data_IF_994507566052
#
_entry.id   IF_994507566052
#
_cell.length_a   1.000
_cell.length_b   1.000
_cell.length_c   1.000
_cell.angle_alpha   90.00
_cell.angle_beta   90.00
_cell.angle_gamma   90.00
#
_symmetry.space_group_name_H-M   'P 1'
#
loop_
_entity.id
_entity.type
_entity.pdbx_description
1 polymer ?
#
# COMPACT_ATOMS: atom_id res chain seq x y z
N UNK A 1 9.14 3.96 4.58
CA UNK A 1 9.60 4.46 6.37
C UNK A 1 8.89 3.82 7.06
N UNK A 2 9.95 3.69 8.45
CA UNK A 2 9.29 3.12 9.83
C UNK A 2 8.61 4.03 10.41
N UNK A 3 7.65 3.05 11.26
CA UNK A 3 6.75 4.16 12.04
C UNK A 3 7.30 5.02 12.92
N UNK A 4 8.21 4.36 13.50
CA UNK A 4 8.70 4.93 14.66
C UNK A 4 9.60 6.53 14.17
N UNK A 5 9.86 7.02 12.96
CA UNK A 5 10.56 7.49 12.27
C UNK A 5 9.48 8.83 11.41
N UNK A 6 8.37 8.03 11.46
CA UNK A 6 6.79 8.94 11.10
C UNK A 6 6.23 9.89 12.10
N UNK A 7 6.61 9.02 13.33
CA UNK A 7 6.00 9.54 14.84
C UNK A 7 6.88 10.70 15.22
N UNK A 8 8.59 11.03 14.79
CA UNK A 8 9.21 12.33 15.31
C UNK A 8 8.65 13.32 14.54
N UNK A 9 7.66 13.45 13.45
CA UNK A 9 7.28 14.79 12.78
C UNK A 9 5.89 15.34 14.22
N UNK A 10 6.13 16.65 14.53
CA UNK A 10 5.61 16.99 15.27
C UNK A 10 3.92 16.42 15.21
N UNK A 11 3.15 16.08 16.60
CA UNK A 11 2.05 16.14 16.96
C UNK A 11 1.67 14.91 15.69
N UNK A 12 2.56 13.88 14.81
CA UNK A 12 1.76 12.91 14.39
C UNK A 12 1.29 11.67 14.95
N UNK A 13 2.23 11.26 16.07
CA UNK A 13 1.48 10.39 17.11
C UNK A 13 0.57 10.27 18.00
N UNK A 14 -0.43 12.36 17.86
CA UNK A 14 -1.58 12.44 18.73
C UNK A 14 -2.19 12.51 17.65
N UNK A 15 -2.42 12.73 16.56
CA UNK A 15 -3.25 12.86 15.42
C UNK A 15 -3.10 10.90 14.84
N UNK A 16 -2.20 10.25 14.81
CA UNK A 16 -2.72 9.45 14.42
C UNK A 16 -3.33 8.57 15.43
N UNK A 17 -3.06 8.76 16.85
CA UNK A 17 -4.27 7.86 18.19
C UNK A 17 -5.68 8.38 18.01
N UNK A 18 -5.46 9.29 17.51
CA UNK A 18 -6.90 10.52 17.55
C UNK A 18 -7.68 9.26 16.25
N UNK A 19 -6.84 9.50 15.35
CA UNK A 19 -7.64 9.16 14.16
C UNK A 19 -8.26 7.87 13.97
N UNK A 20 -7.02 6.68 14.56
CA UNK A 20 -7.12 5.42 15.10
C UNK A 20 -8.50 4.96 16.27
N UNK A 21 -8.74 6.08 17.18
CA UNK A 21 -8.98 6.14 18.02
C UNK A 21 -8.90 5.28 19.19
N UNK A 22 -7.62 4.93 19.24
CA UNK A 22 -6.86 4.32 20.54
C UNK A 22 -5.89 5.46 21.35
N UNK A 23 -5.24 5.16 22.07
CA UNK A 23 -4.34 5.35 22.93
C UNK A 23 -2.41 6.08 22.27
N UNK A 24 -2.33 7.23 22.98
CA UNK A 24 -0.80 7.18 22.34
C UNK A 24 0.26 6.33 22.36
N UNK A 25 -0.03 5.66 23.57
CA UNK A 25 0.69 4.72 24.08
C UNK A 25 0.86 3.46 23.58
N UNK A 26 -0.20 2.95 22.74
CA UNK A 26 -0.49 2.02 21.92
C UNK A 26 0.16 1.91 20.84
N UNK A 27 -0.14 3.19 20.07
CA UNK A 27 0.99 4.07 18.99
C UNK A 27 2.63 4.03 19.45
N UNK A 28 3.13 3.93 20.18
CA UNK A 28 3.94 4.24 20.72
C UNK A 28 5.19 2.35 21.20
N UNK A 29 3.77 1.84 21.78
CA UNK A 29 4.37 0.29 21.56
C UNK A 29 4.29 -0.29 20.50
N UNK A 30 3.56 -0.13 19.10
CA UNK A 30 3.53 -0.22 17.91
C UNK A 30 4.99 0.02 17.41
N UNK A 31 5.07 1.16 17.24
CA UNK A 31 6.76 1.90 16.51
C UNK A 31 7.75 1.45 17.34
N UNK A 32 7.96 1.09 18.87
CA UNK A 32 8.68 -0.21 19.19
C UNK A 32 8.97 -1.20 18.95
N UNK A 33 8.37 -1.84 17.99
CA UNK A 33 7.66 -3.25 18.42
C UNK A 33 7.30 -3.89 19.53
N UNK A 34 7.11 -3.86 20.73
CA UNK A 34 6.98 -4.25 21.97
C UNK A 34 5.34 -5.15 21.28
N UNK A 35 4.72 -4.72 20.90
CA UNK A 35 3.34 -5.19 20.26
C UNK A 35 3.07 -5.08 18.71
N UNK A 36 3.01 -6.39 17.97
CA UNK A 36 2.65 -6.14 16.62
C UNK A 36 1.57 -5.62 16.31
N UNK A 37 1.90 -4.83 15.42
CA UNK A 37 0.75 -3.88 14.56
C UNK A 37 -0.79 -5.09 14.37
N UNK A 38 -1.68 -5.26 14.57
CA UNK A 38 -3.23 -6.00 14.17
C UNK A 38 -3.31 -5.23 13.05
N UNK A 39 -3.75 -6.50 12.01
CA UNK A 39 -3.72 -6.76 10.79
C UNK A 39 -4.58 -5.65 10.20
N UNK A 40 -5.80 -5.64 11.00
CA UNK A 40 -6.79 -4.47 10.58
C UNK A 40 -6.49 -3.32 10.81
N UNK A 41 -5.36 -3.45 11.42
CA UNK A 41 -4.88 -1.65 11.52
C UNK A 41 -3.58 -1.20 10.48
N UNK A 42 -3.01 -2.45 10.06
CA UNK A 42 -1.97 -1.89 9.19
C UNK A 42 -2.14 -1.33 7.89
N UNK A 43 -3.57 -1.77 7.20
CA UNK A 43 -4.14 -1.06 6.25
C UNK A 43 -4.76 0.64 6.44
N UNK A 44 -5.45 1.04 7.49
CA UNK A 44 -5.69 2.01 8.37
C UNK A 44 -4.50 2.91 8.63
N UNK A 45 -3.41 2.32 8.77
CA UNK A 45 -1.98 3.53 9.43
C UNK A 45 -1.63 4.03 7.76
N UNK A 46 -1.50 2.55 6.69
CA UNK A 46 -0.67 3.26 5.89
C UNK A 46 -1.53 4.33 4.94
N UNK A 47 -3.20 4.22 5.07
CA UNK A 47 -3.69 5.49 4.70
C UNK A 47 -3.60 6.83 4.96
N UNK A 48 -3.56 6.30 6.74
CA UNK A 48 -3.65 7.80 7.37
C UNK A 48 -2.48 8.41 6.96
N UNK A 49 -1.24 7.42 6.47
CA UNK A 49 0.38 8.26 6.65
C UNK A 49 0.32 8.57 5.21
N UNK A 50 -1.12 8.72 4.33
CA UNK A 50 -0.41 8.80 2.99
C UNK A 50 0.42 7.56 2.25
N UNK A 51 0.48 6.67 2.67
CA UNK A 51 1.90 5.42 2.18
C UNK A 51 3.24 5.79 2.88
N UNK A 52 3.39 6.60 3.80
CA UNK A 52 4.66 7.19 4.31
C UNK A 52 4.72 5.46 4.66
N UNK A 53 4.44 5.26 5.90
CA UNK A 53 4.01 3.72 6.15
C UNK A 53 3.49 3.04 5.73
N UNK A 54 4.36 1.67 5.27
CA UNK A 54 3.48 0.68 4.40
C UNK A 54 3.17 -0.58 5.24
N UNK A 55 2.05 -1.04 4.90
CA UNK A 55 1.71 -2.33 5.49
C UNK A 55 2.76 -3.61 5.82
N UNK A 56 3.97 -3.42 4.69
CA UNK A 56 5.14 -4.69 4.88
C UNK A 56 5.81 -3.40 6.07
N UNK A 57 6.95 -2.45 6.33
CA UNK A 57 7.23 -2.24 7.05
C UNK A 57 6.42 -1.88 8.47
N UNK A 58 4.96 -2.21 8.73
CA UNK A 58 4.58 -2.25 9.77
C UNK A 58 4.50 -4.08 9.96
N UNK A 59 4.68 -5.00 9.11
CA UNK A 59 4.66 -6.21 9.34
C UNK A 59 5.76 -7.30 8.76
N UNK A 60 7.16 -6.84 8.89
CA UNK A 60 8.32 -7.03 8.37
C UNK A 60 8.76 -8.88 8.19
N UNK A 61 7.86 -9.47 9.37
CA UNK A 61 8.12 -10.84 9.55
C UNK A 61 6.99 -11.75 8.59
N UNK A 62 6.00 -11.32 8.29
CA UNK A 62 4.63 -12.02 7.99
C UNK A 62 4.02 -11.28 6.87
N UNK A 63 4.24 -9.93 6.89
CA UNK A 63 3.22 -9.71 5.08
C UNK A 63 3.36 -10.10 3.76
N UNK A 64 4.71 -11.24 4.04
CA UNK A 64 4.26 -11.98 2.78
C UNK A 64 2.91 -12.81 2.09
N UNK A 65 2.57 -13.47 3.89
CA UNK A 65 1.49 -14.71 4.32
C UNK A 65 0.34 -13.84 3.94
N UNK A 66 0.31 -12.50 4.38
CA UNK A 66 -1.15 -12.11 4.74
C UNK A 66 -1.29 -11.04 3.74
N UNK A 67 -0.58 -10.40 2.73
CA UNK A 67 -0.80 -9.90 1.60
C UNK A 67 0.21 -10.23 0.24
N UNK A 68 -0.18 -11.48 -0.30
CA UNK A 68 1.64 -11.54 -1.08
C UNK A 68 0.95 -11.42 -2.51
N UNK A 69 -0.33 -10.44 -2.49
CA UNK A 69 0.25 -9.83 -4.24
C UNK A 69 0.49 -8.51 -4.17
N UNK A 70 1.65 -8.01 -3.15
CA UNK A 70 2.42 -6.72 -2.77
C UNK A 70 3.72 -7.16 -3.57
N UNK A 71 3.61 -8.80 -3.39
CA UNK A 71 5.47 -9.39 -4.48
C UNK A 71 4.63 -8.74 -5.80
N UNK A 72 3.76 -9.55 -6.12
CA UNK A 72 3.19 -9.49 -7.58
C UNK A 72 3.45 -8.57 -7.96
N UNK A 73 3.03 -6.87 -7.52
CA UNK A 73 3.21 -5.57 -7.65
C UNK A 73 4.37 -4.97 -7.94
N UNK A 74 5.17 -5.72 -6.94
CA UNK A 74 6.78 -5.65 -7.25
C UNK A 74 7.08 -5.82 -8.43
N UNK A 75 6.94 -7.46 -8.55
CA UNK A 75 7.01 -8.13 -9.86
C UNK A 75 6.51 -7.79 -10.96
N UNK A 76 5.81 -7.09 -11.28
CA UNK A 76 4.76 -6.68 -12.72
C UNK A 76 5.68 -5.29 -12.96
N UNK A 77 6.72 -4.48 -12.03
CA UNK A 77 7.36 -3.16 -12.33
C UNK A 77 8.64 -3.79 -12.99
N UNK A 78 9.10 -5.29 -13.01
CA UNK A 78 9.74 -5.52 -13.62
C UNK A 78 9.64 -6.28 -15.09
N UNK A 79 8.69 -6.17 -15.17
CA UNK A 79 8.22 -7.26 -16.65
C UNK A 79 6.82 -5.91 -17.35
N UNK A 80 8.10 -5.26 -17.82
CA UNK A 80 7.53 -4.64 -18.89
C UNK A 80 7.41 -6.26 -20.26
N UNK A 81 6.02 -5.95 -20.40
CA UNK A 81 5.74 -6.16 -22.32
C UNK A 81 6.72 -5.74 -23.20
N UNK A 82 7.91 -5.48 -23.21
CA UNK A 82 8.04 -5.21 -24.75
C UNK A 82 7.55 -5.78 -25.83
N UNK A 83 5.73 -4.89 -26.35
CA UNK A 83 5.41 -5.26 -27.55
C UNK A 83 3.68 -4.44 -27.05
N UNK A 84 3.84 -3.30 -28.02
CA UNK A 84 2.92 -3.78 -29.05
C UNK A 84 1.48 -3.81 -29.12
N UNK A 85 0.65 -2.58 -28.47
CA UNK A 85 -0.96 -2.98 -28.82
C UNK A 85 -1.33 -1.56 -29.57
N UNK A 86 -0.96 -1.88 -30.87
CA UNK A 86 -2.14 -0.98 -31.59
C UNK A 86 -1.92 -1.68 -33.26
N UNK A 87 -3.20 -2.78 -33.09
CA UNK A 87 -4.01 -3.42 -33.78
C UNK A 87 -5.20 -3.20 -33.85
N UNK A 88 -5.12 -2.01 -34.18
CA UNK A 88 -6.71 -1.40 -34.78
C UNK A 88 -7.41 -2.58 -36.15
N UNK A 89 -7.71 -3.39 -35.91
CA UNK A 89 -9.12 -4.14 -37.03
C UNK A 89 -10.22 -3.03 -37.09
N UNK A 90 -10.10 -2.63 -38.33
CA UNK A 90 -11.68 -2.30 -38.21
C UNK A 90 -11.85 -2.73 -39.63
N UNK A 91 -12.90 -3.71 -39.71
CA UNK A 91 -13.63 -4.58 -40.69
C UNK A 91 -14.81 -3.88 -40.99
N UNK A 92 -15.44 -3.83 -42.39
CA UNK A 92 -16.84 -4.08 -42.79
C UNK A 92 -17.65 -2.48 -42.64
N UNK A 93 -18.52 -2.06 -43.52
CA UNK A 93 -18.83 -2.05 -44.79
C UNK A 93 -19.11 -1.22 -45.73
N UNK A 94 -19.05 -0.79 -47.27
CA UNK A 94 -20.31 -0.06 -47.73
C UNK A 94 -20.05 -0.37 -49.23
N UNK A 95 -20.68 -1.27 -49.57
CA UNK A 95 -20.67 -1.30 -51.62
C UNK A 95 -22.23 -0.54 -51.77
N UNK A 96 -21.79 0.58 -52.30
CA UNK A 96 -22.80 1.54 -53.69
C UNK A 96 -22.05 1.73 -54.95
N UNK A 97 -22.57 0.55 -55.66
CA UNK A 97 -22.78 1.40 -57.29
C UNK A 97 -24.64 1.34 -57.49
N UNK A 98 -25.01 2.15 -58.31
CA UNK A 98 -24.72 1.72 -59.75
C UNK A 98 -23.50 2.73 -60.67
#
# INVERSE_FOLDING_TARGET
MKLVAYLNFRGAQAQLAKDLGVSPVLIHQWAMEKRPVPIVRCLQIEQMTSGYVSRQELRPHDWQRIWPELLESQSSLAHLPSSSSTASTVITHHAIKP
#
